data_IF_600329647218
#
_entry.id   IF_600329647218
#
_cell.length_a   1.000
_cell.length_b   1.000
_cell.length_c   1.000
_cell.angle_alpha   90.00
_cell.angle_beta   90.00
_cell.angle_gamma   90.00
#
_symmetry.space_group_name_H-M   'P 1'
#
loop_
_entity.id
_entity.type
_entity.pdbx_description
1 polymer ?
#
# COMPACT_ATOMS: atom_id res chain seq x y z
N UNK A 1 -4.38 -12.63 18.88
CA UNK A 1 -4.20 -12.62 17.30
C UNK A 1 -2.94 -11.21 16.45
N UNK A 2 -2.19 -12.20 15.59
CA UNK A 2 -1.74 -11.59 14.96
C UNK A 2 -2.21 -10.49 13.79
N UNK A 3 -2.15 -9.31 14.11
CA UNK A 3 -2.48 -8.32 13.54
C UNK A 3 -1.55 -7.93 12.03
N UNK A 4 -2.14 -8.93 10.55
CA UNK A 4 -1.30 -8.01 9.66
C UNK A 4 -1.69 -7.10 9.03
N UNK A 5 -0.83 -6.33 8.46
CA UNK A 5 -1.61 -5.34 7.89
C UNK A 5 -1.83 -4.86 6.37
N UNK A 6 -1.90 -5.88 5.75
CA UNK A 6 -1.67 -6.29 4.23
C UNK A 6 -2.40 -7.77 4.08
N UNK A 7 -2.83 -8.08 4.86
CA UNK A 7 -3.78 -9.12 4.40
C UNK A 7 -4.50 -9.55 5.52
N UNK A 8 -6.04 -10.26 4.93
CA UNK A 8 -7.09 -10.71 6.09
C UNK A 8 -7.62 -12.13 6.16
N UNK A 9 -7.83 -12.77 7.18
CA UNK A 9 -8.26 -14.01 7.06
C UNK A 9 -10.15 -13.45 7.65
N UNK A 10 -10.94 -14.44 7.09
CA UNK A 10 -12.32 -13.66 7.82
C UNK A 10 -13.34 -14.88 7.21
N UNK A 11 -14.44 -15.10 7.65
CA UNK A 11 -15.54 -16.16 7.27
C UNK A 11 -16.57 -14.91 7.17
N UNK A 12 -17.06 -15.39 5.57
CA UNK A 12 -18.45 -15.13 4.91
C UNK A 12 -18.82 -16.51 4.74
N UNK A 13 -20.11 -16.19 4.72
CA UNK A 13 -21.47 -17.19 4.33
C UNK A 13 -20.89 -18.55 4.88
N UNK A 14 -20.49 -18.83 6.31
CA UNK A 14 -19.71 -20.32 6.41
C UNK A 14 -18.29 -20.60 5.91
N UNK A 15 -18.15 -19.77 4.53
CA UNK A 15 -16.61 -20.07 4.18
C UNK A 15 -15.49 -19.46 4.71
N UNK A 16 -14.30 -20.10 5.16
CA UNK A 16 -13.39 -19.34 5.87
C UNK A 16 -12.68 -18.54 4.55
N UNK A 17 -11.95 -17.94 4.48
CA UNK A 17 -11.05 -17.28 3.74
C UNK A 17 -9.45 -17.08 4.56
N UNK A 18 -8.68 -17.86 4.05
CA UNK A 18 -7.38 -17.87 4.48
C UNK A 18 -6.74 -16.45 3.60
N UNK A 19 -6.00 -16.19 5.02
CA UNK A 19 -5.01 -15.00 4.54
C UNK A 19 -5.12 -14.67 3.09
N UNK A 20 -5.75 -13.90 2.70
CA UNK A 20 -6.58 -13.20 1.62
C UNK A 20 -5.79 -11.87 1.36
N UNK A 21 -4.85 -11.39 0.30
CA UNK A 21 -4.74 -10.29 0.00
C UNK A 21 -5.17 -8.98 -0.02
N UNK A 22 -6.00 -8.60 0.76
CA UNK A 22 -6.60 -7.47 1.16
C UNK A 22 -6.20 -7.00 3.10
N UNK A 23 -6.03 -5.34 2.79
CA UNK A 23 -5.96 -5.30 4.55
C UNK A 23 -7.10 -5.19 5.07
N UNK A 24 -6.63 -5.27 6.58
CA UNK A 24 -7.61 -5.42 7.37
C UNK A 24 -8.66 -3.99 7.03
N UNK A 25 -8.19 -2.98 6.47
CA UNK A 25 -8.39 -1.66 6.22
C UNK A 25 -9.50 -1.25 5.87
N UNK A 26 -9.60 -2.35 4.72
CA UNK A 26 -10.77 -2.84 3.66
C UNK A 26 -11.82 -3.19 4.29
N UNK A 27 -11.66 -4.43 4.96
CA UNK A 27 -13.08 -4.96 5.93
C UNK A 27 -14.12 -4.59 5.69
N UNK A 28 -14.15 -3.50 6.38
CA UNK A 28 -15.46 -2.97 7.00
C UNK A 28 -16.09 -2.13 5.57
N UNK A 29 -15.88 -2.42 4.69
CA UNK A 29 -15.80 -1.28 3.30
C UNK A 29 -16.56 -2.95 2.08
N UNK A 30 -15.37 -3.91 2.50
CA UNK A 30 -16.20 -5.28 2.00
C UNK A 30 -17.27 -5.29 2.67
N UNK A 31 -17.61 -5.67 3.55
CA UNK A 31 -18.49 -6.29 4.50
C UNK A 31 -19.90 -5.49 4.54
N UNK A 32 -19.75 -4.25 4.01
CA UNK A 32 -20.60 -3.40 3.41
C UNK A 32 -21.44 -3.48 2.08
N UNK A 33 -20.48 -3.39 1.13
CA UNK A 33 -20.23 -4.15 0.01
C UNK A 33 -21.43 -5.49 -0.50
N UNK A 34 -20.77 -6.34 0.60
CA UNK A 34 -21.38 -7.93 0.41
C UNK A 34 -22.44 -7.80 1.25
N UNK A 35 -23.31 -6.86 2.41
CA UNK A 35 -24.80 -6.68 2.53
C UNK A 35 -25.43 -5.60 1.75
N UNK A 36 -24.53 -5.06 0.58
CA UNK A 36 -25.26 -3.97 -0.55
C UNK A 36 -25.58 -5.25 -1.42
N UNK A 37 -24.69 -6.06 -2.00
CA UNK A 37 -25.05 -7.34 -3.02
C UNK A 37 -26.74 -7.87 -2.17
N UNK A 38 -26.57 -8.45 -1.02
CA UNK A 38 -27.48 -9.31 -0.74
C UNK A 38 -28.75 -8.88 -0.39
N UNK A 39 -28.61 -7.53 0.11
CA UNK A 39 -30.00 -6.67 -0.18
C UNK A 39 -30.49 -6.17 -1.53
N UNK A 40 -30.17 -6.33 -2.84
CA UNK A 40 -30.37 -5.67 -3.48
C UNK A 40 -30.70 -6.90 -4.31
N UNK A 41 -30.36 -8.82 -3.85
CA UNK A 41 -30.20 -9.59 -4.85
C UNK A 41 -29.58 -9.89 -5.62
N UNK A 42 -28.44 -9.10 -6.42
CA UNK A 42 -27.42 -9.36 -6.90
C UNK A 42 -26.36 -11.02 -6.59
N UNK A 43 -26.67 -11.97 -7.39
CA UNK A 43 -25.91 -13.32 -7.63
C UNK A 43 -24.24 -12.80 -7.09
N UNK A 44 -23.98 -13.18 -6.44
CA UNK A 44 -22.23 -13.20 -6.45
C UNK A 44 -21.31 -14.35 -5.98
N UNK A 45 -20.02 -14.40 -6.09
CA UNK A 45 -19.15 -15.56 -6.05
C UNK A 45 -17.93 -15.07 -5.14
N UNK A 46 -17.35 -14.93 -3.82
CA UNK A 46 -16.11 -14.75 -3.91
C UNK A 46 -15.13 -15.70 -4.39
N UNK A 47 -13.80 -15.28 -4.82
CA UNK A 47 -12.87 -16.02 -5.20
C UNK A 47 -11.65 -15.44 -4.43
N UNK A 48 -10.54 -15.87 -4.92
CA UNK A 48 -9.41 -15.64 -4.44
C UNK A 48 -9.01 -14.15 -4.89
N UNK A 49 -9.12 -12.90 -3.48
CA UNK A 49 -8.51 -11.96 -3.77
C UNK A 49 -7.24 -11.46 -4.50
N UNK A 50 -7.50 -10.81 -5.63
CA UNK A 50 -6.20 -10.37 -5.89
C UNK A 50 -5.89 -8.54 -5.30
N UNK A 51 -3.93 -8.53 -5.37
CA UNK A 51 -3.83 -7.48 -4.78
C UNK A 51 -5.00 -6.12 -5.91
N UNK A 52 -4.95 -5.40 -4.66
CA UNK A 52 -5.70 -4.04 -5.59
C UNK A 52 -5.09 -2.66 -5.31
N UNK A 53 -4.68 -2.02 -6.40
CA UNK A 53 -4.23 -0.77 -6.82
C UNK A 53 -4.44 0.30 -5.45
N UNK A 54 -4.97 -0.48 -4.29
CA UNK A 54 -5.02 1.26 -3.31
C UNK A 54 -4.49 0.13 -2.23
N UNK A 55 -3.84 1.19 -1.09
CA UNK A 55 -3.24 0.37 0.08
C UNK A 55 -1.83 -0.31 -0.15
N UNK A 56 -1.55 -0.38 -1.44
CA UNK A 56 -0.56 -1.25 -2.10
C UNK A 56 1.01 -1.72 -1.39
N UNK A 57 0.65 -2.60 -0.70
CA UNK A 57 2.52 -3.35 0.24
C UNK A 57 3.25 -3.29 -0.81
N UNK A 58 4.42 -3.06 -0.91
CA UNK A 58 5.55 -3.26 -1.96
C UNK A 58 6.90 -3.72 -0.84
N UNK A 59 7.14 -4.64 -0.42
CA UNK A 59 8.74 -4.80 0.20
C UNK A 59 9.91 -4.77 -0.45
N UNK A 60 10.54 -3.81 0.27
CA UNK A 60 11.88 -3.92 -0.27
C UNK A 60 13.20 -3.83 0.22
N UNK A 61 14.42 -4.12 -0.35
CA UNK A 61 15.25 -3.77 0.52
C UNK A 61 16.18 -2.21 0.53
N UNK A 62 17.30 -2.18 1.46
CA UNK A 62 17.17 -0.70 1.65
C UNK A 62 18.36 0.29 -0.12
N UNK A 63 18.25 -1.00 -0.92
CA UNK A 63 18.24 -0.50 -2.31
C UNK A 63 16.84 0.29 -3.16
N UNK A 64 15.88 -0.33 -2.29
CA UNK A 64 14.26 -0.31 -3.23
C UNK A 64 14.06 -1.00 -4.12
N UNK A 65 15.10 -2.42 -3.73
CA UNK A 65 14.77 -3.18 -4.93
C UNK A 65 13.57 -4.28 -4.26
N UNK A 66 12.45 -4.62 -5.12
CA UNK A 66 10.93 -5.56 -4.93
C UNK A 66 11.44 -6.84 -4.47
N UNK A 67 10.93 -7.24 -3.11
CA UNK A 67 11.46 -8.46 -2.21
C UNK A 67 9.78 -8.89 -2.41
N UNK A 68 10.26 -10.52 -2.47
CA UNK A 68 8.94 -11.09 -2.37
C UNK A 68 7.53 -10.99 -0.74
N UNK A 69 6.40 -10.90 -0.86
CA UNK A 69 5.98 -10.62 0.58
C UNK A 69 6.33 -11.06 1.71
N UNK A 70 5.97 -10.59 2.43
CA UNK A 70 6.61 -10.88 4.01
C UNK A 70 8.08 -11.10 4.43
N UNK A 71 8.70 -11.18 3.43
CA UNK A 71 10.35 -11.23 3.42
C UNK A 71 11.33 -9.98 4.01
N UNK A 72 10.40 -8.78 3.97
CA UNK A 72 11.54 -7.44 4.45
C UNK A 72 10.64 -7.13 5.39
N UNK A 73 11.00 -5.82 6.21
CA UNK A 73 11.06 -4.95 7.15
C UNK A 73 10.59 -3.88 6.84
N UNK A 74 10.87 -3.06 5.56
CA UNK A 74 10.84 -1.84 4.75
C UNK A 74 9.98 -2.20 3.35
N UNK A 75 9.16 -1.53 4.11
CA UNK A 75 7.76 -1.93 3.32
C UNK A 75 7.11 -0.30 2.88
N UNK A 76 6.97 -0.21 1.03
CA UNK A 76 6.28 0.77 0.94
C UNK A 76 5.41 0.90 0.13
N UNK A 77 3.73 1.29 1.07
CA UNK A 77 2.69 1.36 1.05
C UNK A 77 1.80 2.14 0.10
N UNK A 78 1.38 2.12 -1.75
CA UNK A 78 0.95 3.23 -2.38
C UNK A 78 -0.64 3.34 -2.11
N UNK A 79 -1.08 4.83 -2.49
CA UNK A 79 -1.79 4.69 -2.43
C UNK A 79 -2.73 5.98 -3.26
N UNK A 80 -3.25 5.67 -4.16
CA UNK A 80 -3.21 6.67 -5.56
C UNK A 80 -4.61 7.41 -5.28
N UNK A 81 -5.66 6.85 -4.68
CA UNK A 81 -6.81 7.85 -4.39
C UNK A 81 -6.21 8.66 -2.69
N UNK A 82 -6.05 9.59 -2.94
CA UNK A 82 -5.51 10.96 -2.08
C UNK A 82 -6.87 10.98 -0.63
N UNK A 83 -8.39 10.83 -1.44
CA UNK A 83 -9.06 10.95 -0.40
C UNK A 83 -9.37 10.21 1.02
N UNK A 84 -8.36 8.89 0.88
CA UNK A 84 -8.23 7.74 1.82
C UNK A 84 -6.88 7.68 2.93
N UNK A 85 -6.19 8.86 2.41
CA UNK A 85 -5.70 9.21 3.43
C UNK A 85 -5.19 9.55 4.81
N UNK A 86 -6.68 9.82 5.05
CA UNK A 86 -6.45 10.33 7.14
C UNK A 86 -7.15 9.28 7.43
N UNK A 87 -7.96 8.56 6.77
CA UNK A 87 -8.39 7.05 7.40
C UNK A 87 -7.44 5.69 7.30
N UNK A 88 -6.28 5.73 6.18
CA UNK A 88 -5.62 5.11 6.23
C UNK A 88 -4.29 5.44 7.12
N UNK A 89 -3.26 7.02 7.79
CA UNK A 89 -3.02 6.88 8.72
C UNK A 89 -3.40 6.94 9.46
N UNK A 90 -4.67 7.40 10.10
CA UNK A 90 -5.41 6.32 11.10
C UNK A 90 -4.76 4.90 11.55
N UNK A 91 -5.27 4.33 10.61
CA UNK A 91 -5.37 2.67 10.34
C UNK A 91 -3.52 2.19 10.80
N UNK A 92 -3.07 2.86 10.32
CA UNK A 92 -1.70 2.45 10.42
C UNK A 92 -0.79 2.63 11.69
N UNK A 93 -1.19 4.18 12.32
CA UNK A 93 -0.82 4.77 13.86
C UNK A 93 -1.49 3.53 14.48
N UNK A 94 -2.87 2.98 14.62
CA UNK A 94 -2.99 2.35 15.32
C UNK A 94 -2.48 1.17 15.58
N UNK A 95 -2.67 0.72 14.36
CA UNK A 95 -2.57 -1.14 13.82
C UNK A 95 -0.93 -1.11 13.91
N UNK A 96 -0.26 -0.20 13.69
CA UNK A 96 1.40 0.06 13.60
C UNK A 96 2.33 0.80 14.31
N UNK A 97 1.82 0.90 15.30
CA UNK A 97 2.25 2.24 16.33
C UNK A 97 3.46 1.83 16.68
N UNK A 98 4.24 0.29 16.45
CA UNK A 98 5.44 0.02 16.87
C UNK A 98 6.57 0.62 15.79
N UNK A 99 5.72 0.53 14.41
CA UNK A 99 6.58 0.83 13.59
C UNK A 99 6.81 2.15 13.02
N UNK A 100 8.31 2.56 12.71
CA UNK A 100 8.72 4.21 12.53
C UNK A 100 7.75 3.80 10.70
N UNK A 101 6.65 5.27 11.09
CA UNK A 101 6.08 5.00 10.06
C UNK A 101 6.41 6.45 9.13
N UNK A 102 7.00 6.93 7.80
CA UNK A 102 6.51 8.20 7.08
C UNK A 102 5.94 8.18 6.25
N UNK A 103 4.82 9.15 5.87
CA UNK A 103 3.73 9.79 5.23
C UNK A 103 4.23 10.73 3.79
N UNK A 104 4.51 10.16 2.82
CA UNK A 104 4.54 11.43 1.67
C UNK A 104 3.76 11.48 0.61
N UNK A 105 3.37 12.72 0.64
CA UNK A 105 2.21 13.27 0.34
C UNK A 105 2.30 14.03 -0.73
N UNK A 106 1.50 14.27 -1.85
CA UNK A 106 1.97 15.63 -2.76
C UNK A 106 1.78 17.05 -2.00
N UNK A 107 2.41 17.59 -2.39
CA UNK A 107 2.88 19.03 -1.85
C UNK A 107 0.97 19.85 -1.32
N UNK A 108 0.16 19.16 -2.85
CA UNK A 108 -1.73 20.13 -2.45
C UNK A 108 -2.40 19.34 -1.30
N UNK A 109 -1.86 18.00 -0.67
CA UNK A 109 -2.70 17.58 0.18
C UNK A 109 -3.10 17.89 0.92
N UNK A 110 -4.00 18.29 1.88
CA UNK A 110 -4.37 19.14 3.10
C UNK A 110 -4.39 17.45 4.35
N UNK A 111 -3.31 17.53 4.52
CA UNK A 111 -2.79 16.55 6.04
C UNK A 111 -2.14 17.69 7.19
N UNK A 112 -2.82 16.89 8.42
CA UNK A 112 -1.98 17.59 9.44
C UNK A 112 -0.35 17.39 9.54
N UNK A 113 0.40 18.34 9.77
CA UNK A 113 1.74 19.02 9.21
C UNK A 113 2.59 18.05 10.90
N UNK A 114 3.21 17.45 10.24
CA UNK A 114 4.08 16.07 11.59
C UNK A 114 5.27 15.79 11.38
N UNK A 115 6.28 15.69 12.38
CA UNK A 115 7.88 15.42 11.86
C UNK A 115 7.48 14.35 10.56
N UNK A 116 6.83 12.96 10.89
CA UNK A 116 6.89 12.05 9.63
C UNK A 116 6.07 11.90 8.49
N UNK A 117 5.57 13.48 8.18
CA UNK A 117 5.01 14.06 7.02
C UNK A 117 5.90 14.74 5.90
N UNK A 118 5.96 13.88 4.65
CA UNK A 118 7.01 14.90 3.71
C UNK A 118 5.78 15.36 2.70
N UNK A 119 6.24 16.28 2.35
CA UNK A 119 5.38 16.78 1.07
C UNK A 119 6.56 16.66 -0.43
N UNK A 120 5.96 16.29 -1.43
CA UNK A 120 6.83 16.20 -2.44
C UNK A 120 5.62 16.94 -3.79
N UNK A 121 6.72 17.82 -4.62
CA UNK A 121 6.44 18.45 -5.82
C UNK A 121 6.53 17.97 -7.19
N UNK A 122 6.94 16.42 -7.22
CA UNK A 122 7.62 15.62 -8.25
C UNK A 122 7.94 14.08 -8.05
N UNK A 123 8.32 13.70 -8.67
CA UNK A 123 8.29 11.80 -8.46
C UNK A 123 10.03 11.95 -8.19
N UNK A 124 10.78 12.72 -8.26
CA UNK A 124 12.27 12.46 -7.35
C UNK A 124 12.24 13.20 -6.32
N UNK A 125 11.82 13.98 -6.13
CA UNK A 125 11.44 14.11 -4.70
C UNK A 125 11.14 13.16 -3.74
N UNK A 126 10.67 12.29 -4.32
CA UNK A 126 10.00 11.00 -3.61
C UNK A 126 10.73 10.21 -2.76
N UNK A 127 12.03 9.78 -3.71
CA UNK A 127 12.55 8.63 -3.81
C UNK A 127 14.16 9.11 -2.92
N UNK A 128 14.04 10.46 -3.13
CA UNK A 128 15.05 11.67 -1.97
C UNK A 128 14.77 11.47 -0.77
N UNK A 129 13.80 11.78 -0.36
CA UNK A 129 12.80 11.81 0.83
C UNK A 129 12.83 10.09 1.72
N UNK A 130 12.73 8.99 1.03
CA UNK A 130 12.90 7.64 1.04
C UNK A 130 14.56 7.13 1.52
N UNK A 131 15.32 7.50 0.69
CA UNK A 131 16.81 7.41 0.93
C UNK A 131 17.36 8.38 2.37
N UNK A 132 16.78 9.81 2.58
CA UNK A 132 17.39 10.47 3.72
C UNK A 132 16.40 9.92 4.86
N UNK A 133 15.54 9.34 4.49
CA UNK A 133 15.02 8.96 5.92
C UNK A 133 14.99 7.46 6.22
N UNK A 134 14.85 6.63 7.80
CA UNK A 134 14.98 5.21 7.87
C UNK A 134 13.21 5.46 8.69
N UNK A 135 13.05 4.23 8.14
CA UNK A 135 11.25 3.79 8.43
C UNK A 135 11.26 2.40 7.83
N UNK A 136 10.43 2.02 8.83
CA UNK A 136 10.10 0.77 8.28
C UNK A 136 8.85 0.56 7.44
N UNK A 137 7.69 1.88 7.21
CA UNK A 137 6.83 1.65 6.56
C UNK A 137 6.54 3.06 5.40
N UNK A 138 6.98 3.07 4.65
CA UNK A 138 6.42 4.78 3.86
C UNK A 138 5.36 4.71 3.13
N UNK A 139 4.07 5.29 3.53
CA UNK A 139 2.69 5.49 3.16
C UNK A 139 3.41 6.32 1.81
N UNK A 140 3.10 6.16 0.39
CA UNK A 140 3.37 7.33 -0.61
C UNK A 140 2.11 7.23 -1.31
N UNK A 141 1.50 8.54 -1.38
CA UNK A 141 0.60 9.52 -2.02
C UNK A 141 0.57 9.68 -3.38
N UNK A 142 -0.25 9.39 -4.13
CA UNK A 142 -0.36 9.88 -5.49
C UNK A 142 0.43 9.15 -7.07
N UNK A 143 1.14 8.53 -6.12
CA UNK A 143 1.71 7.40 -7.03
C UNK A 143 1.64 5.92 -7.07
N UNK A 144 2.00 5.10 -8.23
CA UNK A 144 1.71 3.52 -8.09
C UNK A 144 3.76 3.66 -7.70
N UNK A 145 3.64 2.10 -7.66
CA UNK A 145 4.85 1.36 -7.66
C UNK A 145 6.00 1.71 -8.94
N UNK A 146 5.39 2.12 -9.79
CA UNK A 146 6.07 2.90 -10.75
C UNK A 146 7.55 3.29 -10.92
N UNK A 147 7.13 4.01 -10.06
CA UNK A 147 8.33 5.06 -9.21
C UNK A 147 9.49 4.50 -8.73
N UNK A 148 9.76 3.07 -8.44
CA UNK A 148 10.64 2.59 -8.23
C UNK A 148 11.54 1.56 -9.44
N UNK A 149 10.94 1.78 -10.88
CA UNK A 149 11.16 1.01 -11.96
C UNK A 149 12.55 1.94 -12.36
N UNK A 150 13.74 1.12 -12.56
CA UNK A 150 14.90 1.99 -13.00
C UNK A 150 14.56 2.31 -14.10
N UNK A 151 14.80 3.56 -14.62
CA UNK A 151 14.69 3.91 -16.27
C UNK A 151 15.44 2.95 -17.16
N UNK A 152 14.59 2.30 -18.34
CA UNK A 152 15.03 1.57 -19.13
C UNK A 152 16.38 2.10 -20.31
N UNK A 153 17.59 1.40 -19.71
CA UNK A 153 18.39 2.18 -20.02
C UNK A 153 18.47 1.18 -21.48
N UNK A 154 18.00 1.88 -22.72
CA UNK A 154 17.79 1.23 -24.11
C UNK A 154 19.10 0.61 -23.90
N UNK A 155 19.22 -0.77 -23.87
CA UNK A 155 19.83 -1.10 -24.61
C UNK A 155 20.22 -1.20 -25.75
N UNK A 156 20.77 0.20 -26.34
CA UNK A 156 21.10 -0.39 -27.70
C UNK A 156 22.28 -1.19 -27.61
N UNK A 157 21.69 -2.57 -28.02
CA UNK A 157 22.20 -3.82 -28.78
C UNK A 157 23.09 -2.68 -30.17
N UNK A 158 24.60 -2.79 -29.64
CA UNK A 158 26.03 -3.01 -30.46
C UNK A 158 25.88 -4.39 -31.29
N UNK A 159 25.44 -4.19 -32.27
CA UNK A 159 25.95 -5.62 -33.09
C UNK A 159 26.90 -5.11 -33.42
N UNK A 160 27.82 -5.82 -32.97
CA UNK A 160 29.00 -5.98 -33.56
C UNK A 160 29.03 -7.37 -34.03
N UNK A 161 29.89 -7.42 -35.34
CA UNK A 161 29.91 -8.89 -36.27
C UNK A 161 28.50 -9.65 -36.49
#
# INVERSE_FOLDING_TARGET
MEQTLFETSFIYDNTFYERQLISPFFIPFLEELLHLFKSIKINFRLRKFTPIDHFEAVFTNKKFEIKEFGTSDKVLIFELNTQLIKNEIKFLQKQASWAKTIYIVPYTTECEDSKNVFRYKNKNEIIDILKNNIFHFALVVGVDKSILSKPLVNQTQLTLF
#
